data_IF_111884030310
#
_entry.id   IF_111884030310
#
_cell.length_a   1.000
_cell.length_b   1.000
_cell.length_c   1.000
_cell.angle_alpha   90.00
_cell.angle_beta   90.00
_cell.angle_gamma   90.00
#
_symmetry.space_group_name_H-M   'P 1'
#
loop_
_entity.id
_entity.type
_entity.pdbx_description
1 polymer ?
#
# COMPACT_ATOMS: atom_id res chain seq x y z
N UNK A 1 -57.43 4.23 -1.35
CA UNK A 1 -56.07 4.86 -1.64
C UNK A 1 -55.27 3.78 -0.71
N UNK A 2 -54.06 3.51 -1.59
CA UNK A 2 -53.18 2.94 -1.41
C UNK A 2 -52.33 1.43 -0.83
N UNK A 3 -53.56 0.18 -1.31
CA UNK A 3 -52.95 -0.92 -1.43
C UNK A 3 -52.68 -2.00 -2.24
N UNK A 4 -52.62 -1.22 -3.42
CA UNK A 4 -52.67 -1.87 -4.90
C UNK A 4 -50.66 -1.68 -5.70
N UNK A 5 -49.99 -0.63 -4.85
CA UNK A 5 -48.79 -0.45 -5.73
C UNK A 5 -47.91 -1.17 -5.44
N UNK A 6 -47.75 -2.82 -5.86
CA UNK A 6 -46.33 -3.83 -5.61
C UNK A 6 -45.78 -3.03 -5.89
N UNK A 7 -44.90 -1.91 -5.63
CA UNK A 7 -43.65 -1.34 -6.13
C UNK A 7 -42.66 -3.20 -6.00
N UNK A 8 -42.43 -3.56 -7.46
CA UNK A 8 -41.65 -4.80 -7.52
C UNK A 8 -40.10 -4.12 -7.07
N UNK A 9 -39.38 -3.59 -6.15
CA UNK A 9 -38.11 -2.96 -6.08
C UNK A 9 -37.24 -4.28 -6.51
N UNK A 10 -36.35 -4.17 -8.21
CA UNK A 10 -35.80 -5.09 -8.45
C UNK A 10 -34.43 -5.66 -7.34
N UNK A 11 -34.33 -6.43 -7.26
CA UNK A 11 -33.82 -7.27 -5.98
C UNK A 11 -32.39 -7.00 -6.82
N UNK A 12 -31.90 -5.95 -5.40
CA UNK A 12 -30.32 -5.38 -5.75
C UNK A 12 -29.70 -6.14 -6.08
N UNK A 13 -28.72 -6.58 -7.21
CA UNK A 13 -27.90 -7.26 -8.16
C UNK A 13 -26.54 -6.61 -8.37
N UNK A 14 -26.84 -5.66 -7.31
CA UNK A 14 -25.46 -5.08 -7.27
C UNK A 14 -24.69 -5.47 -6.03
N UNK A 15 -25.53 -6.31 -5.37
CA UNK A 15 -24.72 -7.01 -3.44
C UNK A 15 -23.39 -7.23 -4.08
N UNK A 16 -22.43 -7.93 -5.28
CA UNK A 16 -21.58 -8.65 -5.41
C UNK A 16 -20.77 -7.69 -6.68
N UNK A 17 -21.22 -6.63 -6.65
CA UNK A 17 -19.47 -5.79 -7.30
C UNK A 17 -18.99 -5.66 -6.29
N UNK A 18 -18.18 -6.93 -5.77
CA UNK A 18 -16.80 -6.59 -5.22
C UNK A 18 -15.89 -5.76 -5.69
N UNK A 19 -15.97 -4.68 -5.21
CA UNK A 19 -14.63 -3.48 -5.71
C UNK A 19 -13.60 -4.07 -5.07
N UNK A 20 -13.19 -5.23 -5.44
CA UNK A 20 -11.63 -6.06 -4.81
C UNK A 20 -11.04 -6.78 -6.18
N UNK A 21 -11.24 -5.85 -7.04
CA UNK A 21 -10.18 -6.13 -8.13
C UNK A 21 -8.84 -5.25 -7.06
N UNK A 22 -9.30 -5.75 -6.21
CA UNK A 22 -7.56 -5.55 -5.05
C UNK A 22 -6.64 -5.79 -6.46
N UNK A 23 -6.04 -4.29 -6.90
CA UNK A 23 -4.63 -3.62 -7.36
C UNK A 23 -3.51 -4.91 -6.49
N UNK A 24 -3.41 -6.16 -6.16
CA UNK A 24 -2.15 -6.53 -6.22
C UNK A 24 -1.24 -5.63 -7.10
N UNK A 25 -0.34 -4.64 -6.47
CA UNK A 25 0.49 -4.42 -7.55
C UNK A 25 1.25 -5.42 -8.11
N UNK A 26 1.73 -5.54 -8.94
CA UNK A 26 2.77 -6.47 -9.77
C UNK A 26 4.06 -6.81 -9.04
N UNK A 27 4.51 -5.61 -8.36
CA UNK A 27 5.86 -5.31 -7.41
C UNK A 27 5.03 -5.45 -6.45
N UNK A 28 5.27 -6.37 -5.01
CA UNK A 28 5.47 -5.90 -4.07
C UNK A 28 6.73 -5.83 -3.38
N UNK A 29 7.18 -4.88 -2.53
CA UNK A 29 8.03 -4.86 -1.58
C UNK A 29 8.06 -5.55 -0.44
N UNK A 30 8.60 -6.71 0.07
CA UNK A 30 8.41 -7.65 1.30
C UNK A 30 8.48 -6.18 2.42
N UNK A 31 8.13 -6.46 3.36
CA UNK A 31 8.53 -5.19 4.45
C UNK A 31 10.26 -5.48 5.26
N UNK A 32 10.46 -6.90 4.85
CA UNK A 32 12.12 -7.50 5.32
C UNK A 32 12.93 -6.56 4.32
N UNK A 33 12.10 -6.17 3.12
CA UNK A 33 13.37 -5.42 1.94
C UNK A 33 13.49 -3.77 2.32
N UNK A 34 12.33 -3.50 2.68
CA UNK A 34 12.20 -1.89 3.39
C UNK A 34 13.54 -1.59 4.46
N UNK A 35 13.49 -2.74 5.41
CA UNK A 35 14.28 -3.12 6.42
C UNK A 35 15.72 -2.96 6.46
N UNK A 36 16.12 -3.70 5.74
CA UNK A 36 17.44 -3.78 4.71
C UNK A 36 17.88 -3.22 4.43
N UNK A 37 17.59 -2.29 3.66
CA UNK A 37 17.30 -0.79 2.53
C UNK A 37 17.45 0.01 3.99
N UNK A 38 16.80 0.37 4.93
CA UNK A 38 17.47 1.06 6.15
C UNK A 38 18.51 0.91 6.88
N UNK A 39 18.96 0.05 6.80
CA UNK A 39 20.16 -0.59 7.73
C UNK A 39 21.33 -0.33 6.81
N UNK A 40 21.01 -0.52 6.03
CA UNK A 40 22.18 -0.38 4.38
C UNK A 40 22.41 1.57 4.47
N UNK A 41 21.72 2.11 4.28
CA UNK A 41 21.70 3.86 4.27
C UNK A 41 22.35 4.55 5.59
N UNK A 42 21.58 3.74 7.10
CA UNK A 42 22.23 4.06 7.92
C UNK A 42 23.92 3.74 8.13
N UNK A 43 23.95 2.38 7.76
CA UNK A 43 26.09 2.22 7.79
C UNK A 43 26.22 3.34 6.69
N UNK A 44 25.96 3.32 5.55
CA UNK A 44 26.48 3.99 4.66
C UNK A 44 26.27 5.86 5.49
N UNK A 45 25.57 5.89 6.38
CA UNK A 45 25.50 7.86 6.58
C UNK A 45 26.55 7.80 7.75
N UNK A 46 27.08 6.71 8.05
CA UNK A 46 27.64 6.45 9.54
C UNK A 46 29.26 6.10 8.97
N UNK A 47 29.38 5.32 7.82
CA UNK A 47 30.88 5.65 7.32
C UNK A 47 30.93 6.83 6.56
N UNK A 48 30.37 7.55 5.86
CA UNK A 48 30.57 9.01 5.46
C UNK A 48 30.94 9.68 6.96
N UNK A 49 30.06 9.35 7.73
CA UNK A 49 30.56 10.79 9.17
C UNK A 49 31.94 10.52 9.79
N UNK A 50 31.96 9.31 9.44
CA UNK A 50 33.51 8.91 10.21
C UNK A 50 34.64 9.21 8.90
N UNK A 51 34.66 8.80 8.03
CA UNK A 51 35.32 9.08 6.94
C UNK A 51 35.31 10.39 6.02
N UNK A 52 34.10 11.05 5.70
CA UNK A 52 34.21 12.31 5.50
C UNK A 52 34.84 13.49 6.16
N UNK A 53 34.39 13.31 7.39
CA UNK A 53 35.40 14.28 8.27
C UNK A 53 36.91 13.99 8.71
N UNK A 54 37.21 13.32 7.90
CA UNK A 54 39.22 13.31 7.83
C UNK A 54 39.36 12.84 6.40
N UNK A 55 38.35 13.09 5.01
CA UNK A 55 38.78 13.15 3.49
C UNK A 55 39.25 14.66 3.63
N UNK A 56 38.18 15.95 4.22
CA UNK A 56 37.86 17.03 4.11
C UNK A 56 38.63 17.95 5.12
N UNK A 57 39.32 17.32 5.71
CA UNK A 57 40.52 18.18 6.91
C UNK A 57 42.48 17.79 6.60
#
# INVERSE_FOLDING_TARGET
MAQDNKIRLPSGQGGLTRYFDEYSSKIEIPPVAVIIMAVIIMLGILLLHQYGGSIFN
#
